data_IF_433883657063
#
_entry.id   IF_433883657063
#
_cell.length_a   1.000
_cell.length_b   1.000
_cell.length_c   1.000
_cell.angle_alpha   90.00
_cell.angle_beta   90.00
_cell.angle_gamma   90.00
#
_symmetry.space_group_name_H-M   'P 1'
#
loop_
_entity.id
_entity.type
_entity.pdbx_description
1 polymer ?
#
# COMPACT_ATOMS: atom_id res chain seq x y z
N UNK A 1 -11.66 -14.48 -32.60
CA UNK A 1 -11.82 -12.85 -33.13
C UNK A 1 -11.32 -12.14 -31.42
N UNK A 2 -10.27 -11.86 -30.96
CA UNK A 2 -9.77 -10.71 -30.12
C UNK A 2 -10.57 -9.03 -30.38
N UNK A 3 -11.75 -8.93 -29.90
CA UNK A 3 -12.46 -7.73 -29.57
C UNK A 3 -11.45 -6.69 -29.15
N UNK A 4 -11.37 -5.79 -30.17
CA UNK A 4 -10.05 -4.63 -29.66
C UNK A 4 -11.10 -3.97 -28.39
N UNK A 5 -10.24 -4.30 -27.26
CA UNK A 5 -10.52 -3.33 -25.90
C UNK A 5 -11.00 -1.99 -26.47
N UNK A 6 -11.86 -1.49 -26.51
CA UNK A 6 -12.67 -0.24 -26.62
C UNK A 6 -11.75 0.97 -25.53
N UNK A 7 -10.76 1.68 -25.74
CA UNK A 7 -10.60 2.33 -25.22
C UNK A 7 -11.46 3.52 -23.94
N UNK A 8 -11.49 2.99 -23.10
CA UNK A 8 -12.71 3.24 -22.29
C UNK A 8 -12.10 4.80 -21.85
N UNK A 9 -12.90 5.58 -21.54
CA UNK A 9 -13.07 6.93 -21.73
C UNK A 9 -13.74 6.78 -19.84
N UNK A 10 -12.84 7.45 -19.13
CA UNK A 10 -13.50 7.77 -17.87
C UNK A 10 -14.71 8.63 -17.55
N UNK A 11 -16.10 8.11 -17.50
CA UNK A 11 -17.23 8.89 -17.35
C UNK A 11 -17.03 10.34 -16.68
N UNK A 12 -17.67 11.35 -17.39
CA UNK A 12 -18.49 13.25 -16.55
C UNK A 12 -18.63 12.29 -14.85
N UNK A 13 -18.20 13.44 -13.67
CA UNK A 13 -18.28 13.11 -12.81
C UNK A 13 -19.42 14.23 -12.77
N UNK A 14 -19.83 14.90 -13.72
CA UNK A 14 -20.59 16.57 -13.31
C UNK A 14 -22.15 15.73 -13.80
N UNK A 15 -22.37 14.56 -13.78
CA UNK A 15 -23.86 14.16 -13.81
C UNK A 15 -24.65 13.90 -12.32
N UNK A 16 -25.87 13.05 -12.23
CA UNK A 16 -26.74 13.27 -11.27
C UNK A 16 -26.42 12.50 -10.12
N UNK A 17 -26.39 12.17 -8.97
CA UNK A 17 -26.31 11.65 -8.21
C UNK A 17 -27.20 9.93 -8.57
N UNK A 18 -28.30 9.71 -8.60
CA UNK A 18 -28.85 9.02 -9.38
C UNK A 18 -28.71 7.99 -10.79
N UNK A 19 -27.81 8.86 -11.27
CA UNK A 19 -26.74 8.30 -12.51
C UNK A 19 -25.62 7.68 -12.25
N UNK A 20 -24.74 8.52 -11.01
CA UNK A 20 -23.75 7.74 -10.60
C UNK A 20 -23.72 6.45 -10.21
N UNK A 21 -25.05 6.13 -9.42
CA UNK A 21 -25.52 4.98 -8.66
C UNK A 21 -25.72 3.88 -9.52
N UNK A 22 -25.99 4.33 -10.71
CA UNK A 22 -26.56 3.36 -11.98
C UNK A 22 -25.17 2.13 -12.14
N UNK A 23 -25.64 0.77 -12.25
CA UNK A 23 -24.27 -0.04 -13.29
C UNK A 23 -24.05 0.07 -13.98
N UNK A 24 -24.54 0.94 -14.90
CA UNK A 24 -24.00 1.55 -16.44
C UNK A 24 -22.60 2.45 -16.01
N UNK A 25 -23.33 3.33 -15.29
CA UNK A 25 -21.94 4.28 -14.81
C UNK A 25 -21.02 3.82 -14.37
N UNK A 26 -20.55 2.92 -13.58
CA UNK A 26 -19.99 1.44 -12.88
C UNK A 26 -19.07 0.89 -14.02
N UNK A 27 -19.65 0.31 -14.67
CA UNK A 27 -19.32 -0.07 -15.82
C UNK A 27 -17.83 0.72 -16.65
N UNK A 28 -18.35 1.71 -16.89
CA UNK A 28 -18.34 2.75 -17.75
C UNK A 28 -16.37 3.29 -16.80
N UNK A 29 -17.00 3.15 -15.74
CA UNK A 29 -15.91 3.24 -14.59
C UNK A 29 -14.57 2.20 -14.70
N UNK A 30 -15.30 1.22 -14.30
CA UNK A 30 -14.68 -0.44 -14.42
C UNK A 30 -13.97 -0.79 -15.77
N UNK A 31 -14.14 -0.33 -16.84
CA UNK A 31 -13.71 -0.05 -18.11
C UNK A 31 -12.86 0.73 -18.36
N UNK A 32 -12.59 1.99 -17.85
CA UNK A 32 -11.53 3.18 -18.11
C UNK A 32 -10.44 2.33 -17.22
N UNK A 33 -10.50 1.84 -16.06
CA UNK A 33 -9.82 1.77 -15.35
C UNK A 33 -8.85 0.20 -15.88
N UNK A 34 -9.50 -0.20 -16.44
CA UNK A 34 -9.39 -1.68 -17.26
C UNK A 34 -8.35 -1.73 -18.32
N UNK A 35 -8.90 -0.21 -19.65
CA UNK A 35 -7.71 -0.38 -20.25
C UNK A 35 -7.14 0.58 -20.27
N UNK A 36 -6.48 1.35 -18.64
CA UNK A 36 -5.00 2.12 -18.28
C UNK A 36 -4.70 0.61 -17.98
N UNK A 37 -4.88 -0.28 -17.57
CA UNK A 37 -4.05 -1.40 -16.87
C UNK A 37 -3.67 -2.03 -18.44
N UNK A 38 -4.59 -2.61 -19.36
CA UNK A 38 -4.15 -3.15 -20.67
C UNK A 38 -3.14 -1.74 -21.34
N UNK A 39 -2.99 -1.02 -21.55
CA UNK A 39 -2.72 -0.10 -22.33
C UNK A 39 -1.02 -0.48 -22.69
N UNK A 40 -1.18 -0.78 -23.57
CA UNK A 40 0.65 -1.48 -24.08
C UNK A 40 1.52 -0.57 -25.00
N UNK A 41 0.63 0.33 -25.52
CA UNK A 41 1.13 1.06 -26.98
C UNK A 41 1.96 1.71 -26.27
N UNK A 42 3.66 1.16 -26.72
CA UNK A 42 4.35 2.33 -27.51
C UNK A 42 5.16 3.03 -26.46
N UNK A 43 5.69 2.44 -25.23
CA UNK A 43 6.12 3.31 -24.52
C UNK A 43 5.85 4.76 -23.60
N UNK A 44 4.47 4.89 -23.69
CA UNK A 44 4.01 5.67 -22.57
C UNK A 44 2.62 5.18 -21.73
N UNK A 45 2.64 3.90 -21.66
CA UNK A 45 1.99 3.14 -20.34
C UNK A 45 3.17 3.06 -18.99
N UNK A 46 2.63 4.31 -18.16
CA UNK A 46 3.23 4.25 -17.10
C UNK A 46 3.15 3.09 -16.11
N UNK A 47 2.03 2.27 -16.58
CA UNK A 47 1.98 0.92 -15.03
C UNK A 47 2.51 -0.25 -15.66
N UNK A 48 2.38 -0.13 -17.03
CA UNK A 48 3.33 -1.59 -17.57
C UNK A 48 4.95 -1.29 -17.39
N UNK A 49 5.29 -0.30 -17.82
CA UNK A 49 6.70 0.20 -17.62
C UNK A 49 7.31 0.38 -15.99
N UNK A 50 6.41 0.61 -14.71
CA UNK A 50 6.73 0.73 -13.87
C UNK A 50 6.35 -1.17 -13.02
N UNK A 51 5.39 -2.26 -13.97
CA UNK A 51 5.47 -3.22 -13.35
C UNK A 51 6.95 -3.84 -14.19
N UNK A 52 7.12 -3.57 -15.33
CA UNK A 52 8.72 -3.83 -15.69
C UNK A 52 9.84 -3.53 -15.18
N UNK A 53 9.98 -2.72 -14.56
CA UNK A 53 11.02 -1.91 -13.57
C UNK A 53 11.00 -2.37 -12.63
N UNK A 54 9.84 -2.81 -11.68
CA UNK A 54 9.58 -3.44 -9.98
C UNK A 54 10.17 -4.91 -10.29
N UNK A 55 9.86 -5.67 -11.70
CA UNK A 55 10.27 -6.60 -11.84
C UNK A 55 11.74 -7.24 -12.27
N UNK A 56 12.24 -6.25 -12.36
CA UNK A 56 13.49 -5.74 -12.74
C UNK A 56 14.26 -5.83 -11.57
N UNK A 57 13.90 -4.50 -10.52
CA UNK A 57 14.24 -4.63 -9.25
C UNK A 57 14.19 -4.93 -7.98
N UNK A 58 12.97 -6.14 -8.35
CA UNK A 58 12.82 -7.53 -7.47
C UNK A 58 14.06 -8.25 -7.68
N UNK A 59 14.18 -8.32 -8.68
CA UNK A 59 15.58 -9.80 -9.71
C UNK A 59 16.89 -9.33 -9.10
N UNK A 60 17.27 -7.99 -9.38
CA UNK A 60 18.84 -7.36 -8.42
C UNK A 60 18.08 -7.97 -6.61
N UNK A 61 17.13 -7.18 -5.93
CA UNK A 61 17.20 -7.47 -4.77
C UNK A 61 17.37 -8.55 -4.40
N UNK A 62 17.45 -9.84 -5.59
CA UNK A 62 17.52 -11.41 -5.11
C UNK A 62 18.82 -11.71 -5.59
N UNK A 63 19.45 -10.56 -6.37
CA UNK A 63 20.46 -11.62 -7.13
C UNK A 63 20.44 -12.30 -8.16
N UNK A 64 19.40 -12.06 -8.61
CA UNK A 64 18.72 -13.46 -9.87
C UNK A 64 18.64 -11.88 -11.07
N UNK A 65 19.21 -10.93 -11.36
CA UNK A 65 19.63 -9.90 -12.17
C UNK A 65 20.20 -10.96 -14.24
N UNK A 66 19.48 -10.20 -14.86
CA UNK A 66 19.51 -10.73 -16.07
C UNK A 66 20.89 -10.55 -16.40
N UNK A 67 21.46 -11.62 -17.17
CA UNK A 67 22.93 -11.60 -17.19
C UNK A 67 23.22 -11.00 -18.46
N UNK A 68 22.26 -11.42 -19.63
CA UNK A 68 21.81 -10.76 -21.27
C UNK A 68 22.42 -9.72 -21.34
N UNK A 69 22.67 -8.26 -20.55
CA UNK A 69 23.10 -7.53 -20.24
C UNK A 69 24.72 -7.51 -20.63
N UNK A 70 25.12 -8.61 -19.49
CA UNK A 70 26.98 -8.64 -19.86
C UNK A 70 27.28 -9.23 -20.80
N UNK A 71 26.37 -10.27 -21.46
CA UNK A 71 26.91 -11.26 -22.58
C UNK A 71 27.24 -9.81 -23.51
N UNK A 72 25.92 -9.48 -23.56
CA UNK A 72 26.38 -8.26 -24.88
C UNK A 72 26.92 -7.60 -24.73
N UNK A 73 27.65 -6.93 -23.42
CA UNK A 73 28.93 -6.03 -23.44
C UNK A 73 30.20 -6.85 -23.62
N UNK A 74 30.16 -8.07 -23.58
CA UNK A 74 31.45 -8.57 -23.49
C UNK A 74 31.48 -9.52 -24.65
N UNK A 75 30.82 -9.88 -25.39
CA UNK A 75 30.93 -10.01 -26.75
C UNK A 75 31.51 -9.20 -27.50
N UNK A 76 32.22 -10.05 -28.68
CA UNK A 76 32.51 -9.84 -29.97
C UNK A 76 32.36 -9.84 -30.86
N UNK A 77 31.32 -9.15 -31.98
CA UNK A 77 30.32 -9.29 -32.97
C UNK A 77 29.10 -10.52 -32.37
N UNK A 78 28.76 -10.36 -31.22
CA UNK A 78 28.06 -11.14 -30.97
C UNK A 78 28.52 -12.29 -30.64
N UNK A 79 29.63 -13.31 -30.96
CA UNK A 79 30.15 -14.23 -30.53
C UNK A 79 30.92 -14.29 -28.73
N UNK A 80 30.05 -15.41 -28.22
CA UNK A 80 30.72 -15.67 -26.79
C UNK A 80 31.40 -16.88 -26.75
N UNK A 81 31.90 -17.50 -27.71
CA UNK A 81 32.59 -19.23 -27.64
C UNK A 81 34.10 -19.31 -27.07
N UNK A 82 34.57 -17.95 -27.26
CA UNK A 82 35.90 -17.69 -26.75
C UNK A 82 36.06 -17.39 -25.35
N UNK A 83 34.30 -17.08 -24.38
CA UNK A 83 34.71 -16.97 -23.37
C UNK A 83 34.17 -18.36 -22.23
N UNK A 84 34.83 -18.29 -21.38
CA UNK A 84 35.28 -19.53 -20.44
C UNK A 84 34.44 -19.47 -19.05
N UNK A 85 33.52 -18.10 -19.05
CA UNK A 85 32.99 -17.70 -17.81
C UNK A 85 31.88 -18.70 -17.10
N UNK A 86 32.03 -17.96 -15.49
CA UNK A 86 30.86 -17.94 -14.50
C UNK A 86 30.01 -16.95 -15.06
N UNK A 87 28.75 -16.70 -15.35
CA UNK A 87 27.38 -16.07 -15.65
C UNK A 87 27.13 -15.64 -14.34
N UNK A 88 26.96 -16.47 -13.60
CA UNK A 88 26.46 -16.37 -12.46
C UNK A 88 26.09 -15.14 -11.64
N UNK A 89 25.30 -14.57 -11.62
CA UNK A 89 25.34 -12.69 -11.18
C UNK A 89 26.12 -13.22 -9.38
N UNK A 90 26.82 -12.36 -9.39
CA UNK A 90 27.04 -11.81 -7.62
C UNK A 90 26.28 -11.06 -6.55
N UNK A 91 25.73 -11.84 -5.62
CA UNK A 91 24.70 -11.28 -5.22
C UNK A 91 25.42 -10.10 -3.91
N UNK A 92 25.18 -9.21 -4.46
CA UNK A 92 25.68 -8.44 -3.43
C UNK A 92 24.82 -7.53 -2.74
N UNK A 93 23.89 -7.18 -3.56
CA UNK A 93 22.16 -6.28 -3.31
C UNK A 93 21.79 -6.47 -2.23
N UNK A 94 21.24 -7.91 -2.27
CA UNK A 94 20.77 -8.85 -1.56
C UNK A 94 20.57 -8.71 0.18
N UNK A 95 21.84 -8.72 0.72
CA UNK A 95 22.64 -8.32 1.70
C UNK A 95 22.40 -7.45 2.47
N UNK A 96 22.64 -5.78 1.80
CA UNK A 96 22.11 -4.78 2.22
C UNK A 96 20.96 -4.56 2.29
N UNK A 97 20.05 -4.82 1.44
CA UNK A 97 18.39 -5.27 1.10
C UNK A 97 18.39 -5.84 2.95
N UNK A 98 18.91 -6.74 2.75
CA UNK A 98 18.44 -7.55 4.31
C UNK A 98 19.10 -7.19 5.73
N UNK A 99 19.73 -6.29 5.60
CA UNK A 99 20.41 -4.88 6.50
C UNK A 99 19.56 -3.84 6.93
N UNK A 100 19.13 -3.47 5.84
CA UNK A 100 18.38 -2.46 5.78
C UNK A 100 16.74 -2.57 6.17
N UNK A 101 16.42 -3.76 6.05
CA UNK A 101 15.12 -4.37 6.38
C UNK A 101 14.72 -4.50 7.83
N UNK A 102 15.74 -5.48 7.87
CA UNK A 102 15.65 -5.72 9.38
C UNK A 102 15.96 -4.49 10.20
N UNK A 103 16.91 -3.63 9.78
CA UNK A 103 17.39 -2.43 10.62
C UNK A 103 15.83 -1.42 10.91
N UNK A 104 15.12 -1.30 10.04
CA UNK A 104 13.92 -1.10 9.80
C UNK A 104 12.71 -1.63 11.12
N UNK A 105 12.60 -2.97 10.77
CA UNK A 105 11.76 -3.77 11.46
C UNK A 105 12.30 -3.86 12.83
N UNK A 106 13.28 -3.64 13.13
CA UNK A 106 13.56 -4.23 15.09
C UNK A 106 13.23 -1.84 15.80
N UNK A 107 12.29 -1.52 14.73
CA UNK A 107 12.21 -0.22 14.97
C UNK A 107 10.53 -0.56 15.65
N UNK A 108 10.86 -0.52 17.20
CA UNK A 108 9.42 -0.88 17.74
C UNK A 108 8.44 0.23 17.34
N UNK A 109 7.03 0.45 17.05
CA UNK A 109 5.81 1.30 17.25
C UNK A 109 5.00 1.33 18.29
N UNK A 110 4.48 1.84 19.12
CA UNK A 110 3.52 1.91 20.07
C UNK A 110 2.65 2.83 19.85
N UNK A 111 1.08 2.31 19.87
CA UNK A 111 -0.06 2.94 19.41
C UNK A 111 -0.31 2.94 21.05
N UNK A 112 -0.57 4.65 20.86
CA UNK A 112 -1.50 5.12 22.05
C UNK A 112 -2.54 5.75 21.65
N UNK A 113 -3.78 5.68 22.50
CA UNK A 113 -5.18 6.20 21.97
C UNK A 113 -5.59 7.72 23.29
N UNK A 114 -5.63 8.29 22.64
CA UNK A 114 -6.33 9.90 23.40
C UNK A 114 -7.53 9.96 23.37
N UNK A 115 -8.71 9.82 24.32
CA UNK A 115 -9.60 10.45 24.15
C UNK A 115 -9.61 12.03 24.25
N UNK A 116 -10.75 12.40 23.24
CA UNK A 116 -10.94 13.82 23.11
C UNK A 116 -12.70 14.18 23.35
N UNK A 117 -13.17 13.28 24.13
CA UNK A 117 -14.50 13.34 24.33
C UNK A 117 -14.52 14.31 25.72
N UNK A 118 -15.55 15.43 25.32
CA UNK A 118 -15.31 16.04 26.08
C UNK A 118 -15.63 15.69 28.01
N UNK A 119 -16.16 14.44 28.02
CA UNK A 119 -16.46 13.97 29.38
C UNK A 119 -14.94 13.69 29.49
N UNK A 120 -14.52 12.53 28.96
CA UNK A 120 -12.74 12.28 29.12
C UNK A 120 -12.35 13.34 29.46
N UNK A 121 -12.44 14.49 28.66
CA UNK A 121 -11.27 15.70 28.98
C UNK A 121 -11.50 16.06 30.60
N UNK A 122 -12.76 16.32 30.31
CA UNK A 122 -13.30 16.91 32.04
C UNK A 122 -12.96 15.75 33.09
N UNK A 123 -12.79 14.36 32.64
CA UNK A 123 -12.12 13.30 33.98
C UNK A 123 -10.43 13.65 34.41
N UNK A 124 -9.74 13.71 32.69
CA UNK A 124 -8.58 13.77 32.69
C UNK A 124 -8.33 15.49 33.57
N UNK A 125 -8.66 16.44 33.18
CA UNK A 125 -8.66 17.48 34.09
C UNK A 125 -8.92 17.63 35.04
N UNK A 126 -9.84 17.27 36.22
CA UNK A 126 -9.98 16.92 37.40
C UNK A 126 -9.69 15.64 37.75
N UNK A 127 -8.51 14.76 37.55
CA UNK A 127 -7.76 14.31 37.96
C UNK A 127 -6.18 14.85 37.91
N UNK A 128 -5.99 15.49 37.24
CA UNK A 128 -5.00 16.36 37.26
C UNK A 128 -5.07 17.44 38.45
N UNK A 129 -6.31 17.84 38.63
CA UNK A 129 -6.22 19.16 39.52
C UNK A 129 -6.84 18.23 41.35
N UNK A 130 -6.98 17.26 40.84
CA UNK A 130 -6.83 16.29 42.25
C UNK A 130 -5.34 16.10 42.57
N UNK A 131 -4.27 16.00 41.86
CA UNK A 131 -3.11 15.22 42.34
C UNK A 131 -2.67 17.25 42.38
N UNK A 132 -2.90 17.82 41.72
CA UNK A 132 -2.16 19.29 42.13
C UNK A 132 -2.49 19.59 43.65
N UNK A 133 -3.83 19.18 43.75
CA UNK A 133 -4.39 19.69 45.17
C UNK A 133 -3.41 18.66 46.31
N UNK A 134 -3.17 17.35 45.77
CA UNK A 134 -2.03 16.48 46.65
C UNK A 134 -0.57 16.90 46.73
N UNK A 135 -0.22 16.93 45.79
CA UNK A 135 1.02 17.93 45.90
C UNK A 135 0.92 19.00 46.84
N UNK A 136 0.18 19.98 46.46
CA UNK A 136 -0.05 21.25 47.13
C UNK A 136 -0.15 20.75 48.87
N UNK A 137 -0.87 19.99 49.14
CA UNK A 137 -1.10 20.00 50.78
C UNK A 137 -0.56 18.79 50.98
N UNK A 138 0.61 18.39 50.18
CA UNK A 138 1.53 17.13 50.85
C UNK A 138 1.92 17.46 52.53
N UNK A 139 2.52 18.43 52.94
CA UNK A 139 3.38 19.00 54.06
C UNK A 139 2.36 19.00 54.90
N UNK A 140 1.09 19.24 54.65
CA UNK A 140 -0.62 19.51 55.73
C UNK A 140 -0.71 17.87 55.91
N UNK A 141 -0.69 16.78 55.09
CA UNK A 141 -1.18 15.58 55.01
C UNK A 141 -0.02 14.56 55.91
N UNK A 142 1.36 14.86 55.34
CA UNK A 142 1.84 13.90 56.47
C UNK A 142 2.00 15.15 57.85
N UNK A 143 2.14 15.88 58.03
CA UNK A 143 1.59 17.03 59.30
C UNK A 143 0.44 15.99 60.45
N UNK A 144 -1.01 15.49 59.31
CA UNK A 144 -1.72 14.83 59.98
C UNK A 144 -1.89 13.28 59.78
N UNK A 145 -1.26 12.66 59.45
CA UNK A 145 -0.73 11.56 59.47
C UNK A 145 0.21 11.24 60.44
N UNK A 146 0.97 11.96 60.67
CA UNK A 146 2.35 11.45 62.01
C UNK A 146 1.27 12.24 63.22
N UNK A 147 0.38 13.21 63.35
CA UNK A 147 -0.04 13.85 64.55
C UNK A 147 -1.37 12.93 64.76
N UNK A 148 -2.04 12.37 63.90
CA UNK A 148 -3.66 11.67 64.16
C UNK A 148 -3.99 10.74 63.48
N UNK A 149 -2.90 10.14 62.71
CA UNK A 149 -2.74 9.14 62.16
C UNK A 149 -3.86 8.68 60.76
N UNK A 150 -4.44 10.05 60.23
CA UNK A 150 -5.52 10.06 59.08
C UNK A 150 -5.08 10.36 58.08
N UNK A 151 -5.01 9.63 56.78
CA UNK A 151 -4.95 9.92 55.76
C UNK A 151 -5.92 10.73 54.74
N UNK A 152 -5.24 11.86 54.55
CA UNK A 152 -6.14 13.08 53.74
C UNK A 152 -6.17 12.87 51.91
N UNK A 153 -5.07 12.36 51.79
CA UNK A 153 -4.68 12.17 50.30
C UNK A 153 -5.91 11.52 49.57
N UNK A 154 -6.20 11.77 48.50
CA UNK A 154 -7.16 11.35 47.73
C UNK A 154 -6.42 10.02 46.74
N UNK A 155 -5.32 9.86 46.27
CA UNK A 155 -4.39 9.76 45.47
C UNK A 155 -3.52 8.84 46.23
N UNK A 156 -2.57 7.73 45.40
CA UNK A 156 -2.03 6.60 46.06
C UNK A 156 -0.28 7.61 46.46
N UNK A 157 0.06 7.56 47.44
CA UNK A 157 0.95 8.47 48.08
C UNK A 157 2.83 7.94 46.85
N UNK A 158 2.74 6.78 46.95
CA UNK A 158 3.87 6.24 46.38
C UNK A 158 4.19 6.36 44.89
N UNK A 159 2.56 6.54 43.98
CA UNK A 159 2.71 6.93 42.82
C UNK A 159 2.64 8.91 42.43
N UNK A 160 2.73 9.47 43.74
CA UNK A 160 2.39 10.98 43.40
C UNK A 160 3.58 11.78 42.79
N UNK A 161 3.60 12.56 41.82
CA UNK A 161 4.97 13.06 41.45
C UNK A 161 4.91 14.06 42.34
N UNK A 162 7.07 14.09 42.48
CA UNK A 162 7.07 15.17 43.20
C UNK A 162 6.34 16.63 43.30
N UNK A 163 6.69 17.29 41.73
CA UNK A 163 6.96 18.24 41.63
C UNK A 163 5.84 18.48 40.49
N UNK A 164 5.60 19.50 40.14
CA UNK A 164 4.46 20.18 39.13
C UNK A 164 5.21 19.79 37.87
N UNK A 165 6.53 19.89 37.55
CA UNK A 165 7.12 19.61 36.58
C UNK A 165 6.96 18.51 36.20
N UNK A 166 6.89 17.23 36.77
CA UNK A 166 6.54 15.72 36.76
C UNK A 166 5.59 15.23 36.39
N UNK A 167 4.69 16.21 36.89
CA UNK A 167 3.00 16.03 36.94
C UNK A 167 2.97 15.39 35.42
N UNK A 168 3.26 16.55 34.19
CA UNK A 168 2.91 16.09 32.93
C UNK A 168 3.40 14.80 32.47
N UNK A 169 4.75 14.54 33.00
CA UNK A 169 5.14 13.40 32.76
C UNK A 169 4.13 11.74 33.44
N UNK A 170 3.39 11.93 34.43
CA UNK A 170 2.79 11.31 34.84
C UNK A 170 1.37 10.87 34.16
N UNK A 171 1.42 12.44 33.66
CA UNK A 171 -0.06 12.48 33.25
C UNK A 171 -0.01 11.81 31.66
N UNK A 172 0.97 11.74 31.27
CA UNK A 172 1.56 10.93 30.07
C UNK A 172 1.91 9.41 30.39
N UNK A 173 2.25 8.89 31.24
CA UNK A 173 2.94 7.63 31.53
C UNK A 173 1.93 7.04 32.32
N UNK A 174 1.39 7.41 32.92
CA UNK A 174 0.25 6.88 34.10
C UNK A 174 -1.27 6.76 34.34
N UNK A 175 -1.48 8.33 33.84
CA UNK A 175 -2.90 8.81 33.51
C UNK A 175 -3.81 7.59 32.45
N UNK A 176 -4.21 6.65 32.04
CA UNK A 176 -5.19 6.64 30.89
C UNK A 176 -6.73 6.12 31.31
N UNK A 177 -7.61 6.38 30.92
CA UNK A 177 -8.83 5.88 30.91
C UNK A 177 -9.14 5.07 30.60
N UNK A 178 -10.18 3.76 30.80
CA UNK A 178 -10.48 2.83 30.69
C UNK A 178 -11.21 3.04 29.25
N UNK A 179 -11.26 3.81 28.66
CA UNK A 179 -11.78 3.88 26.61
C UNK A 179 -10.52 3.82 26.20
N UNK A 180 -9.79 4.39 26.79
CA UNK A 180 -7.95 4.63 25.86
C UNK A 180 -7.33 3.21 25.91
N UNK A 181 -7.45 2.58 27.60
CA UNK A 181 -7.12 0.76 27.40
C UNK A 181 -7.84 0.09 26.71
N UNK A 182 -9.33 0.26 26.40
CA UNK A 182 -10.01 -0.04 25.20
C UNK A 182 -9.87 -0.55 23.90
N UNK A 183 -9.64 1.00 23.46
CA UNK A 183 -9.22 1.46 21.78
C UNK A 183 -7.83 0.96 21.86
N UNK A 184 -6.90 1.20 22.33
CA UNK A 184 -5.69 0.34 22.22
C UNK A 184 -5.35 -1.06 22.38
N UNK A 185 -6.23 -1.71 23.01
CA UNK A 185 -6.44 -3.37 22.77
C UNK A 185 -7.43 -3.87 22.01
N UNK A 186 -8.24 -3.17 21.30
CA UNK A 186 -8.87 -3.05 20.03
C UNK A 186 -8.05 -3.22 19.04
N UNK A 187 -7.16 -2.10 18.93
CA UNK A 187 -6.36 -2.00 17.77
C UNK A 187 -5.21 -3.31 17.77
N UNK A 188 -4.41 -3.60 19.19
CA UNK A 188 -3.83 -4.77 19.05
C UNK A 188 -4.18 -6.01 18.89
N UNK A 189 -5.87 -6.03 19.21
CA UNK A 189 -5.92 -7.44 18.52
C UNK A 189 -6.73 -7.09 17.31
N UNK A 190 -6.71 -6.46 16.37
CA UNK A 190 -6.82 -6.27 15.10
C UNK A 190 -5.58 -6.08 14.47
N UNK A 191 -4.42 -6.12 14.69
CA UNK A 191 -3.36 -6.04 14.28
C UNK A 191 -2.45 -7.28 14.28
N UNK A 192 -2.89 -7.83 15.50
CA UNK A 192 -2.38 -9.25 16.07
C UNK A 192 -2.93 -10.63 15.20
N UNK A 193 -4.73 -9.92 14.48
CA UNK A 193 -5.58 -10.84 13.90
C UNK A 193 -5.33 -11.08 12.46
N UNK A 194 -4.28 -9.88 12.24
CA UNK A 194 -4.26 -9.55 10.93
C UNK A 194 -3.23 -9.93 10.36
N UNK A 195 -1.88 -10.46 11.80
CA UNK A 195 -0.75 -10.80 11.45
C UNK A 195 -0.11 -9.34 10.68
N UNK A 196 -0.19 -8.32 10.92
CA UNK A 196 0.09 -7.24 10.60
C UNK A 196 1.86 -7.11 10.95
N UNK A 197 1.98 -7.87 11.32
CA UNK A 197 4.01 -7.93 11.52
C UNK A 197 4.30 -8.13 10.54
N UNK A 198 3.78 -9.59 9.99
CA UNK A 198 4.74 -9.94 8.70
C UNK A 198 4.16 -9.18 7.64
N UNK A 199 3.42 -8.54 7.67
CA UNK A 199 2.47 -7.62 6.34
C UNK A 199 3.65 -6.16 6.22
N UNK A 200 3.76 -6.09 7.58
CA UNK A 200 5.03 -4.76 7.66
C UNK A 200 6.28 -5.23 7.66
N UNK A 201 7.13 -6.34 7.82
CA UNK A 201 8.13 -6.82 7.19
C UNK A 201 8.37 -6.29 5.59
N UNK A 202 6.93 -6.82 5.16
CA UNK A 202 7.18 -7.18 3.49
C UNK A 202 7.02 -5.60 2.61
N UNK A 203 6.29 -4.96 3.76
CA UNK A 203 6.08 -3.29 3.16
C UNK A 203 7.09 -2.74 3.49
N UNK A 204 8.46 -3.25 4.31
CA UNK A 204 9.42 -2.51 4.64
C UNK A 204 10.48 -2.92 3.16
N UNK A 205 10.57 -4.28 2.85
CA UNK A 205 11.16 -5.14 1.91
C UNK A 205 11.02 -4.36 0.33
N UNK A 206 9.22 -4.10 0.20
CA UNK A 206 9.43 -3.09 -1.00
C UNK A 206 9.15 -1.92 -0.78
N UNK A 207 9.23 -0.71 0.05
CA UNK A 207 9.63 0.57 -0.07
C UNK A 207 11.34 0.08 -0.23
N UNK A 208 12.04 -0.54 0.33
CA UNK A 208 13.42 -0.36 0.28
C UNK A 208 13.89 -0.94 -1.48
N UNK A 209 13.27 -2.21 -2.14
CA UNK A 209 13.40 -2.48 -3.38
C UNK A 209 12.84 -1.38 -3.81
N UNK A 210 11.07 -1.48 -4.12
CA UNK A 210 10.80 -0.89 -5.34
C UNK A 210 10.16 0.59 -5.28
N UNK A 211 10.47 1.07 -3.95
CA UNK A 211 10.38 2.40 -3.45
C UNK A 211 8.48 2.93 -3.18
N UNK A 212 8.03 1.88 -3.20
CA UNK A 212 6.58 1.93 -2.87
C UNK A 212 5.85 0.39 -2.60
N UNK A 213 4.89 1.27 -1.33
CA UNK A 213 4.57 0.28 -0.49
C UNK A 213 2.76 0.07 -0.59
N UNK A 214 1.72 -0.80 -0.34
CA UNK A 214 0.33 -0.70 -0.66
C UNK A 214 0.05 -1.37 0.10
N UNK A 215 -1.40 -0.97 1.05
CA UNK A 215 -2.06 -2.05 1.93
C UNK A 215 -3.49 -1.53 2.05
N UNK A 216 -4.23 -2.64 1.74
CA UNK A 216 -5.68 -2.53 1.73
C UNK A 216 -6.70 -2.58 3.05
N UNK A 217 -7.30 -1.81 3.63
CA UNK A 217 -8.14 -2.04 4.83
C UNK A 217 -9.93 -2.42 4.19
N UNK A 218 -10.28 -3.51 4.64
CA UNK A 218 -11.67 -3.22 4.58
C UNK A 218 -12.38 -3.99 5.73
N UNK A 219 -13.96 -3.82 5.62
CA UNK A 219 -14.67 -4.20 6.78
C UNK A 219 -15.49 -5.47 6.05
N UNK A 220 -15.29 -7.02 6.49
CA UNK A 220 -16.40 -7.79 6.04
C UNK A 220 -17.11 -8.24 7.53
N UNK A 221 -18.61 -8.12 7.12
CA UNK A 221 -19.53 -8.57 8.33
C UNK A 221 -19.05 -9.87 9.31
N UNK A 222 -18.48 -10.81 8.46
CA UNK A 222 -17.65 -12.13 8.71
C UNK A 222 -16.67 -12.07 9.53
N UNK A 223 -15.58 -11.24 9.05
CA UNK A 223 -14.68 -11.24 9.77
C UNK A 223 -13.93 -10.00 10.05
N UNK A 224 -14.19 -8.78 10.29
CA UNK A 224 -14.53 -7.67 10.76
C UNK A 224 -13.26 -6.92 9.96
N UNK A 225 -12.58 -6.25 10.78
CA UNK A 225 -11.58 -5.32 9.99
C UNK A 225 -10.57 -5.92 9.20
N UNK A 226 -10.17 -6.45 8.28
CA UNK A 226 -8.90 -7.09 7.16
C UNK A 226 -8.26 -5.78 7.07
N UNK A 227 -6.88 -6.32 7.15
CA UNK A 227 -5.65 -5.23 6.67
C UNK A 227 -4.58 -6.18 5.74
N UNK A 228 -4.90 -6.36 4.35
CA UNK A 228 -4.25 -7.05 3.40
C UNK A 228 -3.38 -6.81 2.68
N UNK A 229 -2.05 -6.70 2.51
CA UNK A 229 -1.05 -6.54 1.66
C UNK A 229 -1.48 -6.14 0.40
N UNK A 230 -1.44 -5.35 -0.46
CA UNK A 230 -1.09 -5.14 -1.94
C UNK A 230 -0.07 -5.23 -2.71
N UNK A 231 0.14 -6.19 -3.60
CA UNK A 231 1.15 -5.90 -4.71
C UNK A 231 1.74 -4.59 -5.13
N UNK A 232 2.12 -3.46 -5.31
CA UNK A 232 2.15 -2.23 -5.46
C UNK A 232 2.20 -2.88 -7.26
N UNK A 233 3.07 -3.80 -8.10
CA UNK A 233 2.94 -3.77 -9.33
C UNK A 233 1.41 -4.64 -9.64
N UNK A 234 0.72 -4.54 -8.99
CA UNK A 234 -0.92 -5.18 -9.65
C UNK A 234 -1.90 -4.40 -9.55
N UNK A 235 -1.46 -2.72 -9.25
CA UNK A 235 -2.38 -1.56 -8.61
C UNK A 235 -2.39 -0.36 -10.29
N UNK A 236 -2.92 -0.43 -10.12
CA UNK A 236 -3.42 1.30 -10.88
C UNK A 236 -3.72 2.16 -10.48
N UNK A 237 -3.78 3.18 -10.42
CA UNK A 237 -4.20 4.72 -9.87
C UNK A 237 -4.04 5.64 -10.73
N UNK A 238 -4.59 6.97 -10.52
CA UNK A 238 -4.77 8.27 -11.09
C UNK A 238 -3.21 8.72 -10.79
N UNK A 239 -2.99 9.93 -11.64
CA UNK A 239 -1.87 10.82 -11.88
C UNK A 239 -1.77 11.03 -10.62
N UNK A 240 -0.80 11.19 -9.47
CA UNK A 240 -0.08 11.82 -8.60
C UNK A 240 1.47 12.31 -8.17
N UNK A 241 1.32 13.90 -7.61
CA UNK A 241 2.63 14.00 -7.49
C UNK A 241 2.74 14.10 -5.78
N UNK A 242 1.73 13.09 -4.93
CA UNK A 242 1.93 13.17 -3.39
C UNK A 242 2.47 11.74 -3.11
N UNK A 243 3.47 12.01 -2.32
CA UNK A 243 4.17 10.73 -1.62
C UNK A 243 2.92 9.95 -0.98
N UNK A 244 2.09 9.85 -0.35
CA UNK A 244 0.84 9.37 -0.13
C UNK A 244 -0.57 9.67 -0.16
N UNK A 245 -0.54 9.67 -1.46
CA UNK A 245 -1.41 9.46 -2.86
C UNK A 245 -2.74 10.04 -1.95
N UNK A 246 -2.82 10.90 -1.70
CA UNK A 246 -4.26 11.81 -1.08
C UNK A 246 -4.78 12.28 -2.02
N UNK A 247 -4.63 12.70 -3.26
CA UNK A 247 -5.04 13.49 -4.80
C UNK A 247 -5.74 12.54 -5.32
N UNK A 248 -5.31 11.04 -4.87
CA UNK A 248 -5.71 10.18 -6.28
C UNK A 248 -7.68 9.90 -6.27
N UNK A 249 -8.19 9.87 -7.82
CA UNK A 249 -9.52 10.02 -7.29
C UNK A 249 -10.13 8.45 -8.22
N UNK A 250 -8.84 7.75 -8.55
CA UNK A 250 -9.44 6.17 -8.37
C UNK A 250 -8.61 5.18 -8.16
N UNK A 251 -8.41 4.28 -7.65
CA UNK A 251 -7.14 3.12 -7.38
C UNK A 251 -8.05 2.09 -8.22
N UNK A 252 -7.65 1.00 -8.85
CA UNK A 252 -7.94 -0.76 -9.48
C UNK A 252 -6.42 -1.74 -8.49
N UNK A 253 -7.06 -2.28 -8.15
CA UNK A 253 -6.48 -3.84 -7.92
C UNK A 253 -6.59 -5.37 -8.91
N UNK A 254 -5.41 -5.22 -9.78
CA UNK A 254 -6.19 -6.90 -10.12
C UNK A 254 -5.10 -7.85 -9.02
N UNK A 255 -6.62 -9.30 -9.11
CA UNK A 255 -6.04 -9.78 -8.44
C UNK A 255 -6.94 -10.81 -8.76
N UNK A 256 -5.66 -12.09 -9.07
CA UNK A 256 -6.45 -13.54 -9.46
C UNK A 256 -6.95 -14.68 -7.87
N UNK A 257 -7.79 -14.93 -8.07
CA UNK A 257 -8.80 -15.60 -6.83
C UNK A 257 -8.86 -16.82 -7.85
N UNK A 258 -9.48 -18.11 -6.39
CA UNK A 258 -10.01 -19.41 -7.10
C UNK A 258 -11.50 -18.98 -7.45
N UNK A 259 -12.16 -19.69 -8.20
CA UNK A 259 -13.62 -19.88 -8.50
C UNK A 259 -14.27 -20.11 -6.95
N UNK A 260 -13.92 -20.95 -5.91
CA UNK A 260 -14.47 -21.51 -4.72
C UNK A 260 -14.38 -19.47 -3.79
N UNK A 261 -13.77 -19.06 -4.16
CA UNK A 261 -13.13 -17.87 -3.32
C UNK A 261 -14.31 -16.87 -4.05
N UNK A 262 -14.40 -16.45 -5.00
CA UNK A 262 -15.95 -15.52 -5.76
C UNK A 262 -16.88 -16.07 -5.60
N UNK A 263 -17.25 -17.67 -5.17
CA UNK A 263 -18.92 -17.79 -4.77
C UNK A 263 -18.95 -17.47 -3.49
N UNK A 264 -18.18 -17.39 -2.18
CA UNK A 264 -17.97 -16.96 -1.04
C UNK A 264 -18.30 -15.95 -0.47
N UNK A 265 -17.23 -14.41 -1.57
CA UNK A 265 -17.52 -13.49 -1.54
C UNK A 265 -19.00 -13.13 -2.53
N UNK A 266 -19.54 -13.70 -3.52
CA UNK A 266 -20.41 -13.42 -4.24
C UNK A 266 -21.45 -14.60 -4.65
N UNK A 267 -22.16 -14.41 -3.03
CA UNK A 267 -23.02 -15.54 -3.11
C UNK A 267 -24.40 -16.02 -4.07
N UNK A 268 -25.22 -14.61 -4.35
CA UNK A 268 -25.81 -14.47 -5.59
C UNK A 268 -25.43 -15.10 -6.53
N UNK A 269 -24.07 -15.19 -7.33
CA UNK A 269 -23.86 -15.92 -8.84
C UNK A 269 -24.26 -17.18 -8.76
N UNK A 270 -25.13 -17.21 -9.97
CA UNK A 270 -25.74 -18.89 -10.40
C UNK A 270 -24.43 -19.50 -11.03
N UNK A 271 -24.96 -21.08 -11.04
CA UNK A 271 -24.04 -22.07 -11.17
C UNK A 271 -23.95 -21.86 -12.94
N UNK A 272 -24.93 -21.12 -13.25
CA UNK A 272 -24.52 -21.26 -15.10
C UNK A 272 -23.47 -19.72 -15.06
N UNK A 273 -23.75 -18.96 -14.23
CA UNK A 273 -22.45 -18.00 -14.53
C UNK A 273 -21.11 -18.06 -13.81
N UNK A 274 -21.44 -18.53 -12.88
CA UNK A 274 -19.46 -19.41 -12.85
C UNK A 274 -19.16 -20.35 -13.90
N UNK A 275 -19.87 -21.07 -13.80
CA UNK A 275 -18.97 -21.95 -15.08
C UNK A 275 -19.41 -21.05 -16.60
N UNK A 276 -20.08 -19.92 -16.95
CA UNK A 276 -19.75 -19.35 -18.27
C UNK A 276 -18.61 -17.85 -17.97
N UNK A 277 -18.11 -17.68 -16.22
CA UNK A 277 -16.82 -17.32 -16.04
C UNK A 277 -15.17 -17.82 -16.13
N UNK A 278 -15.72 -18.99 -15.89
CA UNK A 278 -14.80 -20.18 -15.58
C UNK A 278 -14.22 -20.84 -17.12
N UNK A 279 -14.77 -20.68 -18.05
CA UNK A 279 -14.96 -21.09 -19.08
C UNK A 279 -14.31 -19.51 -20.15
N UNK A 280 -14.62 -18.66 -19.96
CA UNK A 280 -13.63 -17.87 -20.50
C UNK A 280 -12.37 -18.14 -20.52
N UNK A 281 -11.57 -17.70 -21.52
CA UNK A 281 -9.91 -18.18 -21.39
C UNK A 281 -9.37 -16.99 -20.51
N UNK A 282 -8.64 -17.80 -19.45
CA UNK A 282 -8.27 -16.32 -18.63
C UNK A 282 -6.77 -16.02 -19.69
N UNK A 283 -7.26 -14.62 -19.87
CA UNK A 283 -6.07 -13.38 -20.38
C UNK A 283 -4.75 -13.53 -19.31
N UNK A 284 -4.37 -15.06 -18.84
CA UNK A 284 -3.17 -14.92 -18.45
C UNK A 284 -2.36 -14.42 -18.92
N UNK A 285 -2.27 -13.90 -20.27
CA UNK A 285 -1.13 -13.14 -20.48
C UNK A 285 -0.81 -11.45 -20.72
N UNK A 286 -1.54 -11.04 -19.39
CA UNK A 286 -1.31 -10.27 -18.75
C UNK A 286 -0.67 -9.60 -18.02
N UNK A 287 -0.35 -10.97 -16.84
CA UNK A 287 0.56 -11.28 -16.11
C UNK A 287 1.83 -11.61 -16.43
N UNK A 288 2.83 -11.05 -17.16
CA UNK A 288 4.23 -11.67 -17.55
C UNK A 288 5.14 -12.25 -16.87
N UNK A 289 4.55 -11.99 -15.63
CA UNK A 289 5.81 -12.40 -14.60
C UNK A 289 5.19 -13.61 -14.15
N UNK A 290 4.41 -14.27 -14.02
CA UNK A 290 3.46 -15.17 -13.98
C UNK A 290 3.85 -16.67 -14.70
N UNK A 291 4.01 -16.48 -15.85
CA UNK A 291 4.12 -17.57 -17.01
C UNK A 291 5.59 -17.80 -16.99
N UNK A 292 6.35 -17.21 -16.46
CA UNK A 292 8.20 -17.72 -16.73
C UNK A 292 8.15 -19.09 -14.93
N UNK A 293 7.11 -18.80 -13.90
CA UNK A 293 7.33 -19.93 -12.75
C UNK A 293 6.45 -20.87 -13.55
N UNK A 294 5.09 -20.99 -13.65
CA UNK A 294 3.68 -22.12 -13.42
C UNK A 294 3.75 -22.59 -15.11
N UNK A 295 4.22 -23.95 -15.16
CA UNK A 295 3.64 -24.48 -16.58
C UNK A 295 2.21 -24.55 -16.72
N UNK A 296 1.52 -24.14 -15.40
CA UNK A 296 0.15 -24.26 -15.40
C UNK A 296 -0.58 -23.31 -16.40
N UNK A 297 -0.28 -23.69 -17.48
CA UNK A 297 -1.60 -23.27 -18.58
C UNK A 297 -3.05 -23.42 -18.31
N UNK A 298 -3.24 -24.75 -17.68
CA UNK A 298 -4.56 -25.17 -17.38
C UNK A 298 -4.82 -25.06 -16.29
N UNK A 299 -5.53 -24.04 -15.58
CA UNK A 299 -5.86 -23.99 -14.16
C UNK A 299 -6.95 -23.29 -14.77
N UNK A 300 -8.02 -23.24 -14.65
CA UNK A 300 -9.43 -23.25 -15.14
C UNK A 300 -10.17 -22.71 -14.02
N UNK A 301 -9.90 -22.96 -13.07
CA UNK A 301 -10.23 -22.59 -11.66
C UNK A 301 -10.24 -21.24 -11.13
N UNK A 302 -8.84 -20.25 -12.10
CA UNK A 302 -8.79 -19.11 -11.36
C UNK A 302 -9.31 -18.04 -12.08
N UNK A 303 -9.80 -16.85 -11.44
CA UNK A 303 -10.50 -15.55 -12.79
C UNK A 303 -9.69 -14.57 -11.97
N UNK A 304 -8.75 -13.89 -12.93
CA UNK A 304 -8.52 -12.28 -12.67
C UNK A 304 -9.65 -11.36 -12.88
N UNK A 305 -10.04 -10.74 -11.58
CA UNK A 305 -10.62 -9.52 -10.74
C UNK A 305 -9.75 -8.48 -10.90
N UNK A 306 -10.54 -7.44 -11.27
CA UNK A 306 -10.19 -5.99 -11.19
C UNK A 306 -11.30 -5.59 -9.87
N UNK A 307 -10.42 -5.20 -8.55
CA UNK A 307 -10.96 -4.80 -7.74
C UNK A 307 -10.69 -3.27 -7.57
N UNK A 308 -11.71 -2.09 -7.65
CA UNK A 308 -11.58 -0.99 -7.95
C UNK A 308 -13.04 0.05 -6.56
N UNK A 309 -11.85 1.09 -6.58
CA UNK A 309 -12.51 1.83 -5.93
C UNK A 309 -12.10 3.65 -6.61
N UNK A 310 -13.66 4.21 -6.12
CA UNK A 310 -13.47 5.06 -7.19
C UNK A 310 -14.32 6.77 -6.58
N UNK A 311 -14.08 8.09 -6.87
CA UNK A 311 -13.67 8.34 -5.94
C UNK A 311 -14.99 10.07 -6.79
N UNK A 312 -16.07 10.63 -6.20
CA UNK A 312 -16.52 11.94 -6.75
C UNK A 312 -17.02 12.06 -5.60
N UNK A 313 -17.86 12.92 -6.02
CA UNK A 313 -18.94 14.08 -4.85
C UNK A 313 -20.45 13.58 -5.25
N UNK A 314 -21.05 13.90 -4.27
CA UNK A 314 -22.30 13.89 -3.99
C UNK A 314 -22.68 15.43 -3.61
N UNK A 315 -23.70 15.31 -4.11
CA UNK A 315 -24.58 16.78 -3.39
C UNK A 315 -25.84 16.64 -2.66
N UNK A 316 -25.97 16.86 -1.34
CA UNK A 316 -26.32 17.05 -0.56
C UNK A 316 -27.29 18.44 -0.80
N UNK A 317 -28.64 18.43 -1.14
CA UNK A 317 -29.63 19.45 -1.62
C UNK A 317 -30.92 19.53 0.21
N UNK A 318 -30.25 20.72 0.75
CA UNK A 318 -31.36 21.01 1.53
C UNK A 318 -32.57 21.86 1.17
N UNK A 319 -33.76 21.46 1.72
CA UNK A 319 -34.86 22.47 1.69
C UNK A 319 -34.84 23.04 3.02
N UNK A 320 -35.15 24.66 3.57
CA UNK A 320 -34.96 24.78 4.68
C UNK A 320 -36.21 26.01 4.62
N UNK A 321 -37.56 25.34 5.31
CA UNK A 321 -38.11 26.51 5.88
C UNK A 321 -38.55 27.29 7.12
N UNK A 322 -38.70 28.80 7.09
CA UNK A 322 -39.17 28.75 8.41
C UNK A 322 -40.37 28.67 8.11
N UNK A 323 -40.78 28.00 9.27
CA UNK A 323 -42.52 27.78 10.62
C UNK A 323 -42.77 29.35 10.76
N UNK A 324 -44.45 29.26 10.44
CA UNK A 324 -44.67 30.47 11.58
C UNK A 324 -44.74 30.66 12.87
N UNK A 325 -44.19 29.56 13.32
CA UNK A 325 -43.97 29.02 15.02
C UNK A 325 -42.38 30.12 14.99
N UNK A 326 -42.17 30.28 14.25
CA UNK A 326 -40.19 31.05 14.84
C UNK A 326 -39.33 29.47 14.48
N UNK A 327 -39.81 28.42 14.01
CA UNK A 327 -38.94 27.31 13.99
C UNK A 327 -38.33 27.11 12.26
N UNK A 328 -37.20 26.58 12.17
CA UNK A 328 -36.70 26.80 11.13
C UNK A 328 -37.13 24.75 10.58
N UNK A 329 -37.50 24.17 9.39
CA UNK A 329 -37.62 22.72 9.02
C UNK A 329 -36.74 22.78 8.07
N UNK A 330 -35.86 21.45 8.15
CA UNK A 330 -34.96 21.36 7.16
C UNK A 330 -35.67 20.01 6.70
N UNK A 331 -35.45 19.55 5.35
CA UNK A 331 -35.63 18.51 4.65
C UNK A 331 -35.16 18.23 3.30
N UNK A 332 -34.24 16.96 3.64
CA UNK A 332 -33.10 16.19 2.41
C UNK A 332 -33.74 16.33 1.33
N UNK A 333 -33.95 17.05 0.19
CA UNK A 333 -33.83 16.39 -1.29
C UNK A 333 -32.87 16.20 -2.15
N UNK A 334 -33.46 15.96 -3.70
CA UNK A 334 -32.69 15.42 -4.56
C UNK A 334 -31.74 16.73 -5.32
N UNK A 335 -30.71 16.40 -5.64
CA UNK A 335 -29.53 17.05 -6.11
C UNK A 335 -29.98 18.17 -7.11
N UNK A 336 -30.97 17.77 -8.23
CA UNK A 336 -31.82 18.51 -9.12
C UNK A 336 -32.79 19.63 -8.40
N UNK A 337 -33.15 19.09 -7.98
CA UNK A 337 -33.88 20.19 -6.65
C UNK A 337 -33.65 21.64 -6.30
N UNK A 338 -35.13 22.36 -7.53
CA UNK A 338 -35.08 23.51 -7.49
C UNK A 338 -36.27 24.32 -6.51
N UNK A 339 -36.11 25.37 -5.72
CA UNK A 339 -37.48 25.82 -4.78
C UNK A 339 -38.11 26.30 -5.60
N UNK A 340 -39.75 26.01 -5.63
CA UNK A 340 -40.27 27.16 -6.04
C UNK A 340 -40.76 28.54 -5.70
N UNK A 341 -40.06 29.24 -7.09
CA UNK A 341 -40.51 30.84 -6.88
C UNK A 341 -41.92 30.73 -6.47
N UNK A 342 -41.40 31.57 -5.31
CA UNK A 342 -43.19 31.85 -4.31
C UNK A 342 -43.38 32.83 -3.62
N UNK A 343 -43.54 34.19 -4.52
CA UNK A 343 -43.68 35.59 -4.48
C UNK A 343 -44.45 36.08 -3.36
N UNK A 344 -45.19 35.38 -2.49
CA UNK A 344 -46.17 35.87 -1.24
C UNK A 344 -45.75 35.26 -0.08
N UNK A 345 -45.43 34.08 0.31
CA UNK A 345 -44.99 33.51 1.88
C UNK A 345 -44.44 32.30 1.43
N UNK A 346 -43.29 32.63 2.81
CA UNK A 346 -42.59 32.11 3.10
C UNK A 346 -41.84 31.19 2.13
N UNK A 347 -40.13 32.11 2.58
CA UNK A 347 -39.12 31.81 1.40
C UNK A 347 -38.29 30.86 1.85
N UNK A 348 -38.34 29.31 0.64
CA UNK A 348 -37.44 28.40 0.88
C UNK A 348 -36.23 28.74 0.40
N UNK A 349 -35.09 28.09 1.20
CA UNK A 349 -33.82 28.71 1.51
C UNK A 349 -33.41 27.43 0.79
N UNK A 350 -32.29 27.43 -0.29
CA UNK A 350 -31.78 25.96 -0.95
C UNK A 350 -30.16 26.18 -0.16
N UNK A 351 -29.82 25.31 0.53
CA UNK A 351 -28.45 25.03 1.15
C UNK A 351 -28.28 23.99 0.24
N UNK A 352 -26.38 23.83 -0.59
CA UNK A 352 -26.15 23.00 -0.98
C UNK A 352 -24.95 22.58 -0.66
N UNK A 353 -24.61 21.05 -0.48
CA UNK A 353 -23.45 20.65 0.36
C UNK A 353 -22.71 19.81 -0.98
N UNK A 354 -21.66 19.96 -0.90
CA UNK A 354 -20.94 19.01 -1.48
C UNK A 354 -20.37 17.89 -0.89
N UNK A 355 -20.08 16.58 -0.94
CA UNK A 355 -19.20 15.75 -0.28
C UNK A 355 -18.60 14.77 -0.86
N UNK A 356 -17.52 14.27 -1.24
CA UNK A 356 -17.18 13.16 -1.88
C UNK A 356 -17.73 11.83 -1.29
N UNK A 357 -17.48 10.86 -1.90
CA UNK A 357 -18.25 10.12 -2.18
C UNK A 357 -16.97 8.52 -2.39
N UNK A 358 -17.03 7.46 -1.96
CA UNK A 358 -16.70 6.40 -2.61
C UNK A 358 -17.13 5.33 -3.10
N UNK A 359 -17.12 4.90 -4.28
CA UNK A 359 -17.49 3.95 -4.92
C UNK A 359 -16.92 2.92 -4.85
N UNK A 360 -17.33 1.79 -4.78
CA UNK A 360 -16.66 0.21 -4.77
C UNK A 360 -17.27 -0.49 -5.90
N UNK A 361 -16.13 -0.74 -6.63
CA UNK A 361 -16.97 -2.04 -7.97
C UNK A 361 -15.65 -3.31 -8.14
N UNK A 362 -16.46 -4.40 -8.47
CA UNK A 362 -15.48 -5.48 -8.92
C UNK A 362 -15.69 -6.51 -10.15
N UNK A 363 -14.85 -6.20 -11.47
CA UNK A 363 -15.43 -6.29 -12.67
C UNK A 363 -14.49 -7.43 -12.94
N UNK A 364 -15.15 -8.61 -13.43
CA UNK A 364 -14.00 -9.88 -14.22
C UNK A 364 -13.90 -9.24 -15.10
N UNK A 365 -12.05 -9.17 -15.49
CA UNK A 365 -11.28 -8.37 -16.12
C UNK A 365 -11.57 -9.54 -17.67
N UNK A 366 -11.39 -8.68 -18.40
CA UNK A 366 -11.76 -9.24 -20.23
C UNK A 366 -13.25 -9.59 -20.21
N UNK A 367 -14.23 -9.41 -19.28
CA UNK A 367 -15.43 -9.49 -19.77
C UNK A 367 -16.37 -7.80 -19.04
N UNK A 368 -17.36 -7.55 -20.11
CA UNK A 368 -18.41 -6.58 -19.08
C UNK A 368 -18.87 -7.12 -18.15
N UNK A 369 -19.23 -8.01 -17.34
CA UNK A 369 -19.64 -8.43 -16.13
C UNK A 369 -19.40 -8.00 -14.57
N UNK A 370 -20.20 -7.13 -14.30
CA UNK A 370 -19.57 -5.95 -13.22
C UNK A 370 -20.15 -6.71 -12.06
N UNK A 371 -19.59 -7.40 -11.05
CA UNK A 371 -19.73 -8.09 -9.73
C UNK A 371 -20.71 -7.11 -8.61
N UNK A 372 -20.21 -6.26 -8.55
CA UNK A 372 -20.37 -5.13 -7.71
C UNK A 372 -20.09 -3.50 -7.94
N UNK A 373 -21.09 -2.71 -7.65
CA UNK A 373 -21.17 -1.55 -7.89
C UNK A 373 -22.16 -0.61 -6.87
N UNK A 374 -21.47 -0.66 -5.94
CA UNK A 374 -22.04 0.73 -5.07
C UNK A 374 -21.16 1.28 -3.94
N UNK A 375 -22.06 2.01 -3.19
CA UNK A 375 -21.19 2.81 -2.20
C UNK A 375 -20.69 2.62 -1.09
N UNK A 376 -19.31 3.00 -0.94
CA UNK A 376 -18.30 1.81 0.28
C UNK A 376 -18.96 2.34 1.72
N UNK A 377 -19.41 1.12 2.35
CA UNK A 377 -20.29 1.10 3.62
C UNK A 377 -19.12 2.24 4.65
N UNK A 378 -17.90 2.14 4.60
CA UNK A 378 -17.31 2.02 5.53
C UNK A 378 -16.32 3.08 4.96
N UNK A 379 -16.91 4.35 4.78
CA UNK A 379 -15.56 5.32 4.34
C UNK A 379 -15.20 6.23 5.30
N UNK A 380 -13.96 6.33 5.61
CA UNK A 380 -13.03 6.71 6.41
C UNK A 380 -12.99 8.42 5.99
N UNK A 381 -13.85 9.34 7.02
CA UNK A 381 -13.44 10.82 6.54
C UNK A 381 -12.32 11.27 7.67
N UNK A 382 -11.22 12.23 7.15
CA UNK A 382 -10.55 13.19 8.39
C UNK A 382 -11.07 13.87 9.32
N UNK A 383 -10.63 14.13 10.11
CA UNK A 383 -10.85 14.96 11.36
C UNK A 383 -11.45 16.27 10.94
N UNK A 384 -10.02 16.55 10.33
CA UNK A 384 -9.28 18.31 9.62
C UNK A 384 -10.89 18.74 8.95
N UNK A 385 -11.23 17.74 7.78
CA UNK A 385 -12.48 17.82 6.90
C UNK A 385 -13.34 16.83 6.20
N UNK A 386 -14.42 16.92 7.13
CA UNK A 386 -15.74 15.90 7.14
C UNK A 386 -16.32 15.87 5.43
N UNK A 387 -15.94 17.00 4.68
CA UNK A 387 -16.36 16.87 3.31
C UNK A 387 -15.33 15.62 2.39
N UNK A 388 -14.31 15.14 2.60
CA UNK A 388 -13.17 14.54 1.59
C UNK A 388 -13.41 13.22 2.38
N UNK A 389 -12.76 12.03 1.54
CA UNK A 389 -12.41 10.53 1.96
C UNK A 389 -11.59 10.38 1.44
N UNK A 390 -11.19 9.03 2.30
CA UNK A 390 -10.14 8.89 1.80
C UNK A 390 -9.98 7.60 1.30
N UNK A 391 -9.26 6.92 1.00
CA UNK A 391 -9.42 5.30 -0.25
C UNK A 391 -9.17 4.28 0.82
N UNK A 392 -9.68 3.19 0.40
CA UNK A 392 -9.18 2.19 1.08
C UNK A 392 -8.04 1.44 0.83
N UNK A 393 -7.07 2.55 0.17
CA UNK A 393 -6.16 1.53 -0.48
C UNK A 393 -5.12 2.64 0.34
N UNK A 394 -4.18 2.31 1.65
CA UNK A 394 -3.07 3.18 2.28
C UNK A 394 -1.65 3.06 0.72
N UNK A 395 -1.05 4.12 0.27
CA UNK A 395 -0.20 3.67 -1.21
C UNK A 395 0.80 4.89 -0.16
N UNK A 396 2.10 4.35 -0.45
CA UNK A 396 3.02 5.53 0.43
C UNK A 396 4.23 5.18 -0.72
N UNK A 397 5.21 5.97 -1.12
CA UNK A 397 6.04 6.25 -2.10
C UNK A 397 6.89 7.21 -1.44
N UNK A 398 7.73 7.21 -0.48
CA UNK A 398 8.24 8.29 -0.04
C UNK A 398 9.59 8.95 -0.78
N UNK A 399 10.18 8.30 -1.85
CA UNK A 399 10.95 9.22 -2.71
C UNK A 399 10.00 9.39 -4.06
N UNK A 400 9.02 10.15 -3.67
CA UNK A 400 8.44 10.23 -5.53
C UNK A 400 8.62 11.72 -5.57
N UNK A 401 9.03 11.38 -6.90
CA UNK A 401 8.98 12.97 -7.61
C UNK A 401 8.76 12.94 -9.19
N UNK A 402 7.58 13.87 -9.79
CA UNK A 402 6.47 14.20 -10.60
C UNK A 402 5.83 12.97 -11.13
N UNK A 403 5.66 12.27 -10.06
CA UNK A 403 5.35 10.47 -10.52
C UNK A 403 5.82 9.70 -10.65
N UNK A 404 7.38 9.91 -10.64
CA UNK A 404 8.25 8.82 -10.71
C UNK A 404 8.59 8.23 -9.33
N UNK A 405 9.15 6.97 -9.51
CA UNK A 405 8.90 6.59 -7.54
C UNK A 405 10.73 6.28 -7.85
N UNK A 406 11.37 6.25 -6.63
CA UNK A 406 12.61 5.90 -6.83
C UNK A 406 13.43 5.09 -5.51
N UNK A 407 13.69 4.08 -5.35
CA UNK A 407 14.17 3.11 -4.44
C UNK A 407 15.56 2.93 -4.29
N UNK A 408 15.73 2.78 -3.04
CA UNK A 408 17.34 2.51 -2.31
C UNK A 408 18.01 1.39 -3.90
N UNK A 409 17.30 0.19 -3.75
CA UNK A 409 17.99 -1.03 -5.23
C UNK A 409 17.99 -0.19 -5.97
N UNK A 410 17.43 0.64 -6.96
CA UNK A 410 17.68 1.36 -7.94
C UNK A 410 18.22 2.23 -8.26
N UNK A 411 19.22 3.02 -7.45
CA UNK A 411 20.09 4.30 -7.06
C UNK A 411 21.60 2.85 -7.00
N UNK A 412 21.93 1.68 -6.11
CA UNK A 412 22.83 0.95 -6.20
C UNK A 412 22.60 0.11 -7.39
N UNK A 413 21.87 0.06 -8.45
CA UNK A 413 21.91 -0.66 -9.60
C UNK A 413 23.27 -1.14 -10.85
N UNK A 414 23.41 0.69 -10.62
CA UNK A 414 24.45 1.06 -11.49
C UNK A 414 26.32 0.21 -11.07
N UNK A 415 26.03 0.50 -9.93
CA UNK A 415 27.39 -0.35 -9.18
C UNK A 415 27.41 -1.40 -9.21
N UNK A 416 26.10 -2.07 -8.75
CA UNK A 416 26.33 -3.70 -8.60
C UNK A 416 26.63 -4.33 -10.37
N UNK A 417 25.74 -3.50 -11.20
CA UNK A 417 26.25 -3.69 -12.38
C UNK A 417 27.93 -3.69 -13.25
N UNK A 418 28.42 -2.61 -12.23
CA UNK A 418 30.02 -2.48 -12.51
C UNK A 418 30.87 -3.51 -11.72
N UNK A 419 30.55 -3.91 -10.73
CA UNK A 419 31.47 -4.76 -10.15
C UNK A 419 30.80 -6.21 -10.65
N UNK A 420 29.62 -6.37 -10.77
CA UNK A 420 29.69 -8.22 -12.22
C UNK A 420 30.14 -8.24 -13.24
N UNK A 421 30.41 -7.02 -14.07
CA UNK A 421 30.97 -6.80 -14.97
C UNK A 421 32.56 -6.72 -15.20
N UNK A 422 32.86 -5.52 -13.75
CA UNK A 422 34.60 -6.05 -13.39
C UNK A 422 35.00 -7.48 -13.00
N UNK A 423 34.31 -8.77 -11.64
CA UNK A 423 34.63 -10.18 -11.78
C UNK A 423 34.37 -10.41 -12.83
N UNK A 424 33.83 -10.37 -13.85
CA UNK A 424 33.49 -11.41 -15.25
C UNK A 424 35.09 -11.07 -15.95
N UNK A 425 35.26 -9.73 -16.12
CA UNK A 425 36.58 -9.50 -16.52
C UNK A 425 38.05 -10.21 -15.60
N UNK A 426 37.77 -9.75 -14.79
CA UNK A 426 39.18 -10.35 -14.08
C UNK A 426 39.21 -12.04 -14.36
N UNK A 427 38.05 -12.72 -13.85
CA UNK A 427 37.73 -13.79 -14.55
C UNK A 427 38.48 -14.29 -15.90
N UNK A 428 37.87 -13.26 -16.67
CA UNK A 428 38.63 -13.52 -18.42
C UNK A 428 40.06 -13.41 -17.89
N UNK A 429 40.63 -12.18 -17.42
CA UNK A 429 42.06 -12.22 -17.61
C UNK A 429 42.88 -13.49 -16.79
N UNK A 430 42.12 -13.74 -15.81
CA UNK A 430 43.05 -15.22 -14.77
C UNK A 430 42.67 -16.10 -15.74
N UNK A 431 41.61 -16.68 -16.50
CA UNK A 431 41.51 -17.47 -17.12
C UNK A 431 42.74 -17.59 -19.04
N UNK A 432 43.27 -16.55 -18.97
CA UNK A 432 43.98 -15.93 -19.87
C UNK A 432 45.67 -15.74 -19.09
N UNK A 433 45.77 -16.43 -17.91
CA UNK A 433 46.68 -15.79 -17.26
C UNK A 433 47.75 -17.24 -17.64
N UNK A 434 48.28 -17.71 -18.62
CA UNK A 434 49.18 -18.71 -18.65
C UNK A 434 50.21 -18.71 -17.27
N UNK A 435 50.68 -19.77 -16.76
CA UNK A 435 52.04 -19.28 -15.65
C UNK A 435 53.11 -18.60 -16.58
N UNK A 436 53.65 -17.71 -16.50
CA UNK A 436 54.88 -17.30 -16.83
C UNK A 436 55.91 -18.91 -17.31
N UNK A 437 56.58 -18.50 -18.31
CA UNK A 437 57.05 -19.61 -18.93
C UNK A 437 58.44 -20.34 -17.87
N UNK A 438 58.55 -21.33 -17.48
CA UNK A 438 59.94 -21.63 -16.79
C UNK A 438 61.16 -21.05 -17.40
N UNK A 439 61.70 -20.20 -16.70
CA UNK A 439 63.15 -19.89 -17.17
C UNK A 439 63.85 -21.19 -16.96
N UNK A 440 64.54 -21.76 -18.19
CA UNK A 440 65.30 -22.65 -18.10
C UNK A 440 66.42 -21.89 -18.52
N UNK A 441 67.56 -22.55 -17.78
CA UNK A 441 69.27 -22.45 -18.14
C UNK A 441 69.10 -23.02 -19.59
N UNK A 442 69.62 -22.39 -20.79
CA UNK A 442 69.75 -23.26 -21.80
C UNK A 442 71.09 -24.02 -21.85
N UNK A 443 71.88 -23.40 -20.93
CA UNK A 443 73.27 -24.23 -20.69
C UNK A 443 72.98 -25.60 -19.64
N UNK A 444 72.32 -25.31 -18.34
CA UNK A 444 71.82 -26.00 -17.87
C UNK A 444 71.12 -27.83 -18.93
N UNK A 445 70.20 -27.33 -19.66
CA UNK A 445 69.25 -28.27 -20.50
C UNK A 445 70.76 -28.89 -21.45
N UNK A 446 71.05 -28.45 -22.06
CA UNK A 446 72.43 -29.09 -22.52
C UNK A 446 73.01 -30.04 -21.70
N UNK A 447 72.45 -30.08 -20.25
CA UNK A 447 73.37 -31.38 -19.93
C UNK A 447 72.47 -32.67 -19.29
N UNK A 448 71.17 -32.20 -19.86
CA UNK A 448 70.58 -33.11 -19.26
C UNK A 448 70.46 -34.24 -20.51
N UNK A 449 70.67 -35.20 -20.20
CA UNK A 449 70.83 -36.58 -21.60
C UNK A 449 69.54 -37.12 -21.27
N UNK A 450 68.23 -36.42 -21.94
CA UNK A 450 67.35 -37.47 -22.04
C UNK A 450 67.07 -38.60 -22.75
N UNK A 451 68.38 -39.75 -22.46
CA UNK A 451 68.17 -40.90 -22.35
C UNK A 451 68.35 -41.48 -23.62
N UNK A 452 67.87 -40.83 -24.69
CA UNK A 452 67.77 -41.30 -26.28
C UNK A 452 68.78 -41.06 -27.62
N UNK A 453 69.87 -40.46 -26.52
CA UNK A 453 71.05 -40.30 -27.88
C UNK A 453 70.93 -39.00 -28.35
N UNK A 454 70.00 -38.38 -28.73
CA UNK A 454 69.80 -37.18 -29.28
C UNK A 454 69.83 -36.19 -28.18
N UNK A 455 70.97 -34.94 -28.47
CA UNK A 455 70.63 -33.49 -27.82
C UNK A 455 69.87 -32.78 -28.14
#
# INVERSE_FOLDING_TARGET
>A
MAESVTKGFFPSQVVSDNEKISPEYGLKVARAIESEWFKRDSGTNRFYNNQNEFHKLRLYARGEQSIQKYKDELSINGDLSYLNLDWKPVPIIPKFVDIVVNGIAERTFDVKAYSQDPYGTSKRTAYMESILRDIETRELTEFAQSAFGINLQENNPEMLPENSEELDLHMQLNYKQEIEIAEEQAIAIILNGNKFEETRKRLHYDLTTIGIACVKDHFTTSEGIKIEYVDPANIVYSYTESPYFDDIYYVGEVKTIPINELKKQFPNLSEEELSKIAKQPNQKSHMHYRTAASNDTNDKNTIDLLYFNYKTFMNEVYKVKDTSTGGTKVILRDDQFDPPIQEMTGQFEKIERSLEVLYEGVLVLGTDKLLKWEIAKNMMRPKSDHTKVKMNYNIVAPRMYKGKIESLVKRVTGFADMIQLTHLKLQQVMARMVPDGVYLDADGLAEVDLGNGTN
#
